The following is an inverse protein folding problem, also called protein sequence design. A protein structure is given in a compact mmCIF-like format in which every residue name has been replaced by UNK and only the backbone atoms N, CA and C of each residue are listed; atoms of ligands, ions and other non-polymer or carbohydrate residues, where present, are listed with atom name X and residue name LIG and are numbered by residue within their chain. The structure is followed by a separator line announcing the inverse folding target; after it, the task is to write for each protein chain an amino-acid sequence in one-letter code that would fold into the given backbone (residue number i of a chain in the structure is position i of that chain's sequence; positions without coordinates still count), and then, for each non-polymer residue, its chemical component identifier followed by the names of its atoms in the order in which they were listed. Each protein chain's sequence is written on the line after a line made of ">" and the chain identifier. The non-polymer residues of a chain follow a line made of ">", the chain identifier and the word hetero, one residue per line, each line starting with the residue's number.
data_IF_648098439913
#
_entry.id   IF_648098439913
#
_cell.length_a   1.000
_cell.length_b   1.000
_cell.length_c   1.000
_cell.angle_alpha   90.00
_cell.angle_beta   90.00
_cell.angle_gamma   90.00
#
_symmetry.space_group_name_H-M   'P 1'
#
loop_
_entity.id
_entity.type
_entity.pdbx_description
1 polymer ?
#
# COMPACT_ATOMS: atom_id res chain seq x y z
N UNK A 1 20.83 -0.35 6.52
CA UNK A 1 21.07 0.29 4.93
C UNK A 1 20.81 2.20 5.64
N UNK A 2 22.39 3.06 6.29
CA UNK A 2 22.05 4.24 6.33
C UNK A 2 22.47 5.10 4.92
N UNK A 3 22.07 5.37 4.57
CA UNK A 3 21.53 6.24 3.54
C UNK A 3 20.94 7.40 3.34
N UNK A 4 21.86 8.83 3.53
CA UNK A 4 20.93 9.45 4.05
C UNK A 4 20.33 10.20 2.95
N UNK A 5 18.83 10.73 3.20
CA UNK A 5 17.93 11.22 2.68
C UNK A 5 17.69 12.61 2.47
N UNK A 6 17.66 13.45 1.39
CA UNK A 6 17.66 15.05 1.36
C UNK A 6 16.11 15.17 0.12
N UNK A 7 15.10 16.07 0.48
CA UNK A 7 14.42 16.34 -0.19
C UNK A 7 14.74 17.52 -0.95
N UNK A 8 14.81 17.74 -2.12
CA UNK A 8 15.26 18.71 -2.89
C UNK A 8 14.01 19.04 -3.79
N UNK A 9 13.82 20.13 -4.36
CA UNK A 9 13.13 20.90 -5.19
C UNK A 9 12.85 19.95 -6.60
N UNK A 10 12.55 19.99 -7.36
CA UNK A 10 12.42 19.28 -8.71
C UNK A 10 13.19 20.43 -9.85
N UNK A 11 13.14 21.26 -9.34
CA UNK A 11 13.80 22.16 -10.37
C UNK A 11 14.88 22.03 -10.37
N UNK A 12 15.54 22.78 -9.49
CA UNK A 12 16.89 22.33 -8.82
C UNK A 12 17.45 21.35 -8.90
N UNK A 13 16.77 19.51 -9.38
CA UNK A 13 17.65 18.67 -9.71
C UNK A 13 18.83 18.52 -10.73
N UNK A 14 18.15 19.27 -11.65
CA UNK A 14 18.91 19.47 -13.08
C UNK A 14 20.31 19.83 -12.82
N UNK A 15 20.37 20.88 -11.95
CA UNK A 15 21.66 21.24 -11.26
C UNK A 15 22.66 20.65 -10.56
N UNK A 16 22.01 19.74 -10.23
CA UNK A 16 22.40 18.73 -8.94
C UNK A 16 23.70 18.00 -10.09
N UNK A 17 23.17 17.48 -11.45
CA UNK A 17 23.97 16.51 -12.20
C UNK A 17 23.61 15.02 -11.87
N UNK A 18 22.63 14.99 -10.67
CA UNK A 18 22.13 13.63 -10.41
C UNK A 18 21.47 12.86 -11.05
N UNK A 19 20.58 13.18 -12.45
CA UNK A 19 20.13 12.69 -12.92
C UNK A 19 20.74 13.11 -14.37
N UNK A 20 21.93 11.61 -14.67
CA UNK A 20 22.82 11.91 -15.81
C UNK A 20 22.67 10.46 -16.25
N UNK A 21 23.60 10.05 -17.52
CA UNK A 21 23.13 9.09 -18.26
C UNK A 21 23.91 8.25 -17.65
N UNK A 22 23.23 6.73 -17.32
CA UNK A 22 24.16 6.06 -16.59
C UNK A 22 23.32 5.99 -14.92
N UNK A 23 22.69 7.12 -14.71
CA UNK A 23 22.26 7.53 -13.58
C UNK A 23 20.74 6.36 -13.31
N UNK A 24 20.50 5.35 -12.09
CA UNK A 24 19.91 4.28 -11.73
C UNK A 24 18.36 5.76 -10.75
N UNK A 25 17.44 6.00 -11.74
CA UNK A 25 16.31 7.05 -11.02
C UNK A 25 14.80 5.69 -10.67
N UNK A 26 14.65 5.94 -9.49
CA UNK A 26 13.28 4.82 -9.48
C UNK A 26 12.22 6.23 -8.92
N UNK A 27 11.24 5.83 -10.04
CA UNK A 27 10.11 7.14 -9.98
C UNK A 27 9.08 6.24 -9.13
N UNK A 28 8.50 6.92 -8.36
CA UNK A 28 7.55 6.51 -7.46
C UNK A 28 6.40 7.18 -7.65
N UNK A 29 5.06 6.95 -7.73
CA UNK A 29 3.64 7.22 -8.24
C UNK A 29 2.67 7.41 -6.65
N UNK A 30 2.60 8.17 -5.90
CA UNK A 30 1.77 8.27 -5.08
C UNK A 30 -0.07 8.42 -5.40
N UNK A 31 -0.65 7.28 -5.23
CA UNK A 31 -2.50 7.66 -5.67
C UNK A 31 -3.11 6.99 -4.34
N UNK A 32 -4.05 8.62 -3.63
CA UNK A 32 -4.90 8.42 -2.96
C UNK A 32 -6.51 8.36 -3.26
N UNK A 33 -7.34 8.11 -2.85
CA UNK A 33 -8.45 8.31 -2.79
C UNK A 33 -8.99 9.56 -2.28
N UNK A 34 -9.74 10.17 -2.25
CA UNK A 34 -10.14 11.77 -1.85
C UNK A 34 -10.42 11.68 -0.18
N UNK A 35 -10.89 10.70 0.01
CA UNK A 35 -11.54 10.37 1.53
C UNK A 35 -10.80 9.20 1.97
N UNK A 36 -11.28 8.87 3.55
CA UNK A 36 -10.49 7.82 3.71
C UNK A 36 -11.83 7.14 4.31
N UNK A 37 -13.48 7.09 4.11
CA UNK A 37 -13.59 6.31 4.11
C UNK A 37 -14.04 4.96 3.40
N UNK A 38 -14.94 3.85 4.04
CA UNK A 38 -15.05 2.36 3.83
C UNK A 38 -14.87 2.51 1.98
N UNK A 39 -16.34 3.39 1.80
CA UNK A 39 -16.40 3.60 0.42
C UNK A 39 -14.74 4.13 -0.38
N UNK A 40 -14.11 4.94 -0.09
CA UNK A 40 -13.10 5.31 -0.42
C UNK A 40 -11.75 4.50 -0.69
N UNK A 41 -11.88 3.45 0.25
CA UNK A 41 -10.61 2.20 0.54
C UNK A 41 -10.77 1.18 -0.59
N UNK A 42 -12.64 0.84 -0.58
CA UNK A 42 -13.29 -0.15 -1.78
C UNK A 42 -12.91 0.05 -3.06
N UNK A 43 -12.40 2.00 -3.77
CA UNK A 43 -12.16 2.27 -4.64
C UNK A 43 -10.53 2.13 -5.38
N UNK A 44 -9.69 2.23 -3.47
CA UNK A 44 -8.56 2.52 -3.90
C UNK A 44 -8.14 0.53 -4.52
N UNK A 45 -9.11 -0.33 -3.37
CA UNK A 45 -8.60 -1.64 -4.40
C UNK A 45 -9.48 -1.58 -5.62
N UNK A 46 -10.27 -1.43 -6.04
CA UNK A 46 -10.73 -1.45 -7.19
C UNK A 46 -9.80 -1.07 -8.05
N UNK A 47 -9.27 0.28 -7.77
CA UNK A 47 -8.10 0.57 -8.56
C UNK A 47 -6.71 -0.06 -9.08
N UNK A 48 -6.24 -0.95 -7.77
CA UNK A 48 -5.73 -1.78 -7.87
C UNK A 48 -5.40 -2.69 -8.42
N UNK A 49 -6.54 -3.92 -8.68
CA UNK A 49 -7.05 -4.35 -9.52
C UNK A 49 -7.07 -4.32 -10.81
N UNK A 50 -7.24 -2.88 -11.33
CA UNK A 50 -7.61 -2.54 -12.64
C UNK A 50 -6.46 -2.34 -13.54
N UNK A 51 -5.31 -1.43 -12.21
CA UNK A 51 -3.43 -1.71 -12.73
C UNK A 51 -3.13 -2.45 -13.13
N UNK A 52 -3.20 -3.82 -11.73
CA UNK A 52 -2.46 -4.81 -11.86
C UNK A 52 -2.76 -5.46 -13.40
N UNK A 53 -4.29 -5.46 -13.77
CA UNK A 53 -4.48 -6.32 -15.28
C UNK A 53 -4.18 -5.36 -16.61
N UNK A 54 -3.84 -4.05 -16.11
CA UNK A 54 -3.45 -3.15 -17.26
C UNK A 54 -1.78 -3.88 -17.38
N UNK A 55 -0.78 -3.39 -16.27
CA UNK A 55 0.58 -4.24 -15.91
C UNK A 55 0.39 -5.54 -16.98
N UNK A 56 -0.04 -6.27 -16.38
CA UNK A 56 0.11 -7.62 -16.84
C UNK A 56 -0.13 -7.75 -18.10
N UNK A 57 -1.51 -7.24 -18.78
CA UNK A 57 -1.58 -7.13 -20.47
C UNK A 57 -0.98 -5.96 -21.13
N UNK A 58 -0.43 -5.31 -20.69
CA UNK A 58 0.61 -4.63 -21.62
C UNK A 58 1.88 -4.76 -21.43
N UNK A 59 2.31 -5.85 -20.85
CA UNK A 59 3.84 -6.34 -20.69
C UNK A 59 4.70 -5.66 -20.04
N UNK A 60 4.31 -4.60 -18.88
CA UNK A 60 4.75 -3.78 -18.43
C UNK A 60 6.23 -4.15 -17.02
N UNK A 61 7.42 -4.25 -17.85
CA UNK A 61 8.35 -4.54 -16.52
C UNK A 61 9.04 -3.77 -15.55
N UNK A 62 8.76 -3.71 -14.74
CA UNK A 62 10.40 -3.46 -13.93
C UNK A 62 8.92 -2.19 -12.86
N UNK A 63 7.65 -2.32 -13.10
CA UNK A 63 6.31 -1.41 -12.42
C UNK A 63 6.47 -2.51 -11.23
N UNK A 64 6.20 -2.12 -10.04
CA UNK A 64 5.47 -2.77 -8.71
C UNK A 64 4.47 -1.70 -7.86
N UNK A 65 3.53 -2.67 -7.62
CA UNK A 65 2.29 -1.96 -7.05
C UNK A 65 2.89 -1.78 -5.36
N UNK A 66 2.76 -0.97 -5.25
CA UNK A 66 2.47 -1.15 -3.51
C UNK A 66 1.88 -0.32 -2.76
N UNK A 67 0.91 -1.04 -1.97
CA UNK A 67 -0.34 -0.80 -1.22
C UNK A 67 -0.03 -0.82 0.27
N UNK A 68 -0.80 -0.26 1.03
CA UNK A 68 -0.63 -0.65 2.79
C UNK A 68 -1.10 -1.81 3.33
N UNK A 69 -1.86 -2.41 2.53
CA UNK A 69 -2.37 -4.27 2.72
C UNK A 69 -0.70 -4.58 2.76
N UNK A 70 0.00 -4.83 1.30
CA UNK A 70 1.02 -5.06 0.59
C UNK A 70 2.65 -5.06 1.87
N UNK A 71 2.34 -3.82 2.30
CA UNK A 71 3.66 -2.94 2.84
C UNK A 71 3.73 -3.54 4.72
N UNK A 72 2.55 -4.39 5.08
CA UNK A 72 2.80 -4.81 6.51
C UNK A 72 1.81 -5.67 6.65
N UNK A 73 2.82 -6.57 6.28
CA UNK A 73 1.81 -8.20 6.36
C UNK A 73 1.91 -8.85 7.75
N UNK A 74 3.14 -8.80 8.84
CA UNK A 74 3.23 -9.40 9.72
C UNK A 74 1.66 -8.34 10.94
N UNK A 75 1.47 -7.22 10.52
CA UNK A 75 0.75 -6.57 11.20
C UNK A 75 -0.88 -6.64 11.00
N UNK A 76 -1.33 -7.21 9.90
CA UNK A 76 -2.40 -7.52 9.49
C UNK A 76 -2.50 -9.06 9.82
N UNK A 77 -1.74 -10.37 9.51
CA UNK A 77 -1.71 -11.69 10.21
C UNK A 77 -2.21 -11.50 11.91
N UNK A 78 -1.65 -10.53 12.22
CA UNK A 78 -2.03 -10.25 14.26
C UNK A 78 -3.28 -10.12 14.05
N UNK A 79 -4.11 -8.44 13.44
CA UNK A 79 -5.37 -8.33 13.55
C UNK A 79 -6.71 -8.91 13.01
N UNK A 80 -6.33 -10.04 12.21
CA UNK A 80 -6.87 -11.23 11.56
C UNK A 80 -7.17 -11.97 12.66
N UNK A 81 -6.27 -12.83 13.35
CA UNK A 81 -6.16 -13.42 14.28
C UNK A 81 -6.94 -12.81 15.58
N UNK A 82 -6.85 -11.50 15.87
CA UNK A 82 -7.10 -10.90 17.07
C UNK A 82 -8.77 -11.18 16.73
N UNK A 83 -9.21 -10.68 15.41
CA UNK A 83 -10.59 -10.79 14.66
C UNK A 83 -11.60 -11.96 15.42
N UNK A 84 -10.95 -13.27 14.75
CA UNK A 84 -11.23 -14.56 15.14
C UNK A 84 -11.52 -14.90 16.21
N UNK A 85 -10.94 -14.54 17.22
CA UNK A 85 -10.71 -14.49 18.51
C UNK A 85 -11.86 -13.82 19.49
N UNK A 86 -11.97 -12.61 19.03
CA UNK A 86 -12.90 -11.52 19.46
C UNK A 86 -14.48 -11.91 19.35
N UNK A 87 -14.49 -13.06 17.80
CA UNK A 87 -15.65 -12.87 16.87
C UNK A 87 -15.96 -14.22 17.89
N UNK A 88 -15.23 -15.38 18.40
CA UNK A 88 -15.68 -16.85 18.99
C UNK A 88 -15.88 -16.31 20.54
N UNK A 89 -15.13 -15.41 21.27
CA UNK A 89 -15.63 -14.82 22.89
C UNK A 89 -16.93 -14.20 22.77
N UNK A 90 -17.09 -13.29 21.83
CA UNK A 90 -18.66 -13.11 21.54
C UNK A 90 -19.71 -14.05 21.44
N UNK A 91 -19.38 -14.89 20.82
CA UNK A 91 -20.22 -16.19 20.57
C UNK A 91 -20.90 -16.91 21.80
N UNK A 92 -19.15 -17.08 22.93
CA UNK A 92 -19.23 -17.47 23.83
C UNK A 92 -20.28 -17.05 24.72
N UNK A 93 -19.56 -15.41 25.01
CA UNK A 93 -19.90 -14.39 25.62
C UNK A 93 -22.18 -14.56 25.62
N UNK A 94 -22.61 -14.29 24.56
CA UNK A 94 -23.90 -14.57 23.82
C UNK A 94 -24.91 -16.14 23.95
N UNK A 95 -23.74 -16.83 23.73
CA UNK A 95 -24.64 -18.19 24.33
C UNK A 95 -24.67 -18.19 26.16
N UNK A 96 -24.30 -17.90 26.89
CA UNK A 96 -23.97 -17.58 28.24
C UNK A 96 -24.81 -16.51 28.62
N UNK A 97 -25.31 -15.57 27.93
CA UNK A 97 -26.03 -14.51 27.84
C UNK A 97 -27.50 -15.15 28.01
N UNK A 98 -27.71 -16.03 26.96
CA UNK A 98 -29.26 -16.53 27.07
C UNK A 98 -29.87 -17.68 27.63
N UNK A 99 -28.92 -17.77 28.95
CA UNK A 99 -29.56 -18.86 29.86
C UNK A 99 -29.88 -17.89 31.31
#
# INVERSE_FOLDING_TARGET
>A
NFAPRVMLSTRDLAATGLSQDGARVTHRLQVAAPGAGAADLEAVAGYQRWLAAQIAGAGVKGVRIESLASGRPEMSATLERADRFLSLVGLLSAMLAAV
#
